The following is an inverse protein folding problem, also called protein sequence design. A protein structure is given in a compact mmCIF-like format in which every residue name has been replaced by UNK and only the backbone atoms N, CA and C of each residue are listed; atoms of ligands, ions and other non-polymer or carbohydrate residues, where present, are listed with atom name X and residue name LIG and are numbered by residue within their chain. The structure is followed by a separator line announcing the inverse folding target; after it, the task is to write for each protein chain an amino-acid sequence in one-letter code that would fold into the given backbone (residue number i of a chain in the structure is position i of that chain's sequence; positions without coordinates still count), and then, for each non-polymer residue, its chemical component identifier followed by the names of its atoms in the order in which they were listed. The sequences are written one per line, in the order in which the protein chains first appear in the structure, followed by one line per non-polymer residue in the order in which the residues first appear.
data_IF_556588369670
#
_entry.id   IF_556588369670
#
_cell.length_a   1.000
_cell.length_b   1.000
_cell.length_c   1.000
_cell.angle_alpha   90.00
_cell.angle_beta   90.00
_cell.angle_gamma   90.00
#
_symmetry.space_group_name_H-M   'P 1'
#
loop_
_entity.id
_entity.type
_entity.pdbx_description
1 polymer ?
#
# COMPACT_ATOMS: atom_id res chain seq x y z
N UNK A 1 22.02 14.03 -11.54
CA UNK A 1 20.98 13.61 -10.08
C UNK A 1 19.73 14.18 -10.70
N UNK A 2 18.31 13.93 -10.54
CA UNK A 2 16.95 14.78 -10.79
C UNK A 2 17.05 15.51 -9.34
N UNK A 3 16.70 16.37 -9.78
CA UNK A 3 16.82 17.79 -8.39
C UNK A 3 15.07 17.09 -7.82
N UNK A 4 14.12 16.56 -8.05
CA UNK A 4 13.27 16.20 -7.43
C UNK A 4 12.78 14.89 -6.76
N UNK A 5 14.28 14.24 -6.98
CA UNK A 5 14.20 12.86 -6.14
C UNK A 5 14.13 12.66 -4.89
N UNK A 6 13.09 11.87 -4.26
CA UNK A 6 12.80 12.08 -2.70
C UNK A 6 13.87 10.99 -2.89
N UNK A 7 14.52 11.29 -1.06
CA UNK A 7 15.67 10.48 -0.84
C UNK A 7 15.31 11.01 0.92
N UNK A 8 15.80 10.01 1.78
CA UNK A 8 15.59 9.98 2.72
C UNK A 8 16.99 9.32 3.74
N UNK A 9 17.68 10.21 4.50
CA UNK A 9 18.77 9.53 5.06
C UNK A 9 18.25 8.25 6.29
N UNK A 10 19.18 7.36 6.72
CA UNK A 10 18.60 6.29 7.55
C UNK A 10 18.58 7.18 8.93
N UNK A 11 19.11 8.25 9.59
CA UNK A 11 18.85 8.98 10.65
C UNK A 11 17.44 9.64 10.32
N UNK A 12 16.91 10.18 9.63
CA UNK A 12 15.19 10.12 9.00
C UNK A 12 14.31 8.96 8.90
N UNK A 13 14.76 8.11 8.56
CA UNK A 13 14.15 6.58 8.46
C UNK A 13 14.15 6.08 9.98
N UNK A 14 14.94 6.64 10.96
CA UNK A 14 15.09 6.14 11.83
C UNK A 14 14.03 6.41 13.08
N UNK A 15 13.87 7.97 12.91
CA UNK A 15 12.83 8.92 13.51
C UNK A 15 11.55 9.11 12.95
N UNK A 16 11.50 8.22 11.20
CA UNK A 16 10.04 8.08 11.19
C UNK A 16 9.77 6.90 11.75
N UNK A 17 10.52 5.60 11.74
CA UNK A 17 9.79 4.51 12.62
C UNK A 17 9.60 4.82 13.73
N UNK A 18 10.72 5.16 14.22
CA UNK A 18 9.88 5.56 15.67
C UNK A 18 8.63 6.40 16.23
N UNK A 19 8.08 7.23 15.56
CA UNK A 19 7.28 7.82 15.30
C UNK A 19 5.83 7.03 14.60
N UNK A 20 5.85 6.66 13.72
CA UNK A 20 4.93 5.81 13.21
C UNK A 20 4.82 4.41 14.16
N UNK A 21 5.89 3.79 14.95
CA UNK A 21 5.27 2.55 15.52
C UNK A 21 4.92 2.51 16.76
N UNK A 22 4.66 4.00 17.29
CA UNK A 22 4.65 4.80 18.29
C UNK A 22 2.71 4.47 18.13
N UNK A 23 2.17 4.35 16.39
CA UNK A 23 1.01 4.42 16.56
C UNK A 23 0.14 3.39 16.13
N UNK A 24 0.96 1.98 16.30
CA UNK A 24 0.93 0.62 15.90
C UNK A 24 0.03 0.21 16.76
N UNK A 25 -0.44 -0.83 16.55
CA UNK A 25 -0.58 -2.46 17.76
C UNK A 25 0.68 -3.14 16.99
N UNK A 26 1.43 -3.24 18.72
CA UNK A 26 2.57 -4.32 18.61
C UNK A 26 2.33 -5.33 17.83
N UNK A 27 1.66 -5.67 17.83
CA UNK A 27 1.01 -7.39 17.03
C UNK A 27 1.94 -6.66 15.50
N UNK A 28 1.48 -5.74 14.85
CA UNK A 28 1.58 -5.33 13.95
C UNK A 28 3.09 -4.58 12.74
N UNK A 29 3.89 -4.18 13.98
CA UNK A 29 4.99 -3.71 13.99
C UNK A 29 5.97 -5.11 13.13
N UNK A 30 5.78 -6.03 13.17
CA UNK A 30 6.41 -6.74 12.81
C UNK A 30 6.65 -7.24 10.75
N UNK A 31 5.06 -6.72 10.44
CA UNK A 31 4.48 -6.51 9.48
C UNK A 31 5.00 -5.57 8.92
N UNK A 32 4.71 -4.54 9.95
CA UNK A 32 5.03 -3.34 8.94
C UNK A 32 6.63 -2.82 8.54
N UNK A 33 7.56 -3.85 9.26
CA UNK A 33 8.98 -3.98 9.27
C UNK A 33 9.31 -4.81 7.79
N UNK A 34 8.61 -5.86 7.89
CA UNK A 34 9.03 -6.98 6.58
C UNK A 34 8.59 -5.82 5.48
N UNK A 35 7.08 -5.36 5.42
CA UNK A 35 6.67 -4.77 4.57
C UNK A 35 7.65 -3.74 3.77
N UNK A 36 8.82 -2.87 4.94
CA UNK A 36 9.76 -2.02 4.81
C UNK A 36 10.88 -2.56 3.62
N UNK A 37 11.66 -3.83 4.49
CA UNK A 37 12.22 -4.14 4.09
C UNK A 37 12.18 -5.23 2.30
N UNK A 38 10.77 -4.98 2.33
CA UNK A 38 10.37 -5.71 0.99
C UNK A 38 10.14 -4.93 0.17
N UNK A 39 9.60 -3.68 0.08
CA UNK A 39 9.79 -2.77 -0.50
C UNK A 39 10.83 -1.92 -1.11
N UNK A 40 12.35 -1.67 0.07
CA UNK A 40 13.38 -1.75 -0.57
C UNK A 40 13.90 -2.29 -1.43
N UNK A 41 13.33 -3.95 -1.20
CA UNK A 41 14.60 -4.99 -2.07
C UNK A 41 13.50 -4.74 -3.73
N UNK A 42 12.39 -4.69 -3.53
CA UNK A 42 11.69 -4.13 -4.72
C UNK A 42 12.08 -3.02 -5.43
N UNK A 43 12.20 -1.73 -4.72
CA UNK A 43 12.48 -0.29 -5.45
C UNK A 43 14.24 -1.07 -5.89
N UNK A 44 15.22 -1.71 -5.68
CA UNK A 44 16.09 -1.65 -5.91
C UNK A 44 16.17 -2.70 -6.75
N UNK A 45 15.55 -3.75 -7.38
CA UNK A 45 15.18 -4.51 -8.07
C UNK A 45 14.45 -3.27 -9.51
N UNK A 46 13.84 -3.01 -9.37
CA UNK A 46 12.72 -1.81 -10.27
C UNK A 46 13.33 -0.52 -10.83
N UNK A 47 14.51 0.00 -9.96
CA UNK A 47 14.93 0.69 -10.38
C UNK A 47 13.88 2.20 -9.78
N UNK A 48 13.34 1.95 -8.74
CA UNK A 48 12.57 3.27 -7.49
C UNK A 48 13.62 3.54 -6.32
N UNK A 49 13.44 4.40 -6.30
CA UNK A 49 14.07 5.65 -4.64
C UNK A 49 14.08 4.30 -4.07
N UNK A 50 14.69 3.60 -3.04
CA UNK A 50 14.69 3.05 -2.12
C UNK A 50 14.48 3.27 -0.78
N UNK A 51 14.73 4.47 -0.46
CA UNK A 51 14.16 5.73 1.24
C UNK A 51 12.67 5.88 0.76
N UNK A 52 12.61 6.28 -0.25
CA UNK A 52 11.29 6.39 -0.52
C UNK A 52 10.17 5.35 -0.28
N UNK A 53 10.61 3.99 -0.75
CA UNK A 53 9.83 3.23 -0.63
C UNK A 53 10.18 2.83 1.03
N UNK A 54 11.19 2.64 1.29
CA UNK A 54 10.91 2.54 2.89
C UNK A 54 10.16 3.59 3.75
N UNK A 55 10.00 4.54 3.49
CA UNK A 55 9.27 6.11 3.99
C UNK A 55 7.90 5.45 3.74
N UNK A 56 7.38 5.09 2.78
CA UNK A 56 6.17 4.44 2.16
C UNK A 56 5.65 3.69 3.02
N UNK A 57 6.52 2.27 3.19
CA UNK A 57 5.89 1.34 3.66
C UNK A 57 6.21 1.19 5.34
N UNK A 58 6.93 2.12 5.69
CA UNK A 58 6.40 2.61 7.37
C UNK A 58 5.47 3.29 7.38
N UNK A 59 5.04 3.94 6.68
CA UNK A 59 3.34 4.88 6.97
C UNK A 59 2.59 3.91 6.92
N UNK A 60 2.50 3.22 5.70
CA UNK A 60 1.43 2.79 4.87
C UNK A 60 0.73 2.07 5.80
N UNK A 61 0.36 1.92 7.26
CA UNK A 61 -0.11 0.81 7.97
C UNK A 61 -0.63 2.15 9.47
N UNK A 62 -0.28 2.88 9.36
CA UNK A 62 -0.41 3.89 10.56
C UNK A 62 -1.19 4.41 11.38
N UNK A 63 -2.70 4.06 10.59
CA UNK A 63 -4.13 3.91 10.90
C UNK A 63 -4.88 3.24 11.00
N UNK A 64 -4.29 1.64 10.85
CA UNK A 64 -4.66 0.62 10.43
C UNK A 64 -5.86 -0.08 11.55
N UNK A 65 -5.28 0.17 12.71
CA UNK A 65 -6.08 -0.13 13.98
C UNK A 65 -7.34 0.73 15.16
N UNK A 66 -7.33 2.07 13.96
CA UNK A 66 -8.33 3.24 13.98
C UNK A 66 -9.98 1.83 13.85
N UNK A 67 -10.86 2.55 14.72
CA UNK A 67 -12.21 2.47 14.22
C UNK A 67 -12.85 3.10 13.28
N UNK A 68 -14.07 2.70 12.51
CA UNK A 68 -14.73 3.51 11.76
C UNK A 68 -14.83 5.16 11.67
N UNK A 69 -15.64 5.34 13.04
CA UNK A 69 -15.49 6.49 13.68
C UNK A 69 -14.00 7.39 14.11
N UNK A 70 -13.29 6.85 14.24
CA UNK A 70 -11.54 7.59 14.34
C UNK A 70 -11.18 7.42 13.23
N UNK A 71 -11.66 6.81 11.74
CA UNK A 71 -11.08 6.98 10.34
C UNK A 71 -11.96 8.52 9.94
N UNK A 72 -13.29 8.07 10.39
CA UNK A 72 -14.49 9.44 9.79
C UNK A 72 -13.88 10.83 10.61
N UNK A 73 -13.67 10.81 12.00
CA UNK A 73 -12.73 12.19 12.28
C UNK A 73 -11.43 12.78 11.68
N UNK A 74 -10.15 11.56 11.12
CA UNK A 74 -9.65 11.94 10.78
C UNK A 74 -10.13 12.28 9.24
N UNK A 75 -10.61 11.85 8.39
CA UNK A 75 -11.35 12.62 7.21
C UNK A 75 -11.39 13.65 7.39
N UNK A 76 -12.60 14.42 8.80
CA UNK A 76 -13.06 15.88 9.11
C UNK A 76 -12.10 16.37 9.39
N UNK A 77 -11.15 16.15 10.27
CA UNK A 77 -10.12 16.90 10.77
C UNK A 77 -9.39 17.07 9.61
N UNK A 78 -8.95 16.60 8.36
CA UNK A 78 -8.53 17.29 7.23
C UNK A 78 -9.10 17.44 6.26
N UNK A 79 -10.36 18.09 6.13
CA UNK A 79 -11.10 18.17 5.13
C UNK A 79 -11.83 17.53 3.88
N UNK A 80 -11.54 16.28 4.42
CA UNK A 80 -11.69 15.42 3.46
C UNK A 80 -13.00 14.55 3.14
N UNK A 81 -13.56 14.31 1.94
CA UNK A 81 -14.53 13.38 1.79
C UNK A 81 -14.78 11.94 1.68
N UNK A 82 -15.55 10.94 2.23
CA UNK A 82 -15.84 9.86 2.05
C UNK A 82 -17.02 9.23 0.91
N UNK A 83 -17.02 8.27 0.19
CA UNK A 83 -18.08 7.94 -0.38
C UNK A 83 -18.58 7.07 0.01
N UNK A 84 -19.98 6.90 -0.31
CA UNK A 84 -20.81 5.98 0.39
C UNK A 84 -20.13 4.28 0.01
N UNK A 85 -19.98 4.05 -0.67
CA UNK A 85 -19.18 2.96 -1.60
C UNK A 85 -17.84 2.74 -0.42
N UNK A 86 -17.32 3.67 -0.31
CA UNK A 86 -16.13 3.28 0.64
C UNK A 86 -15.91 3.36 2.18
N UNK A 87 -17.51 3.84 2.96
CA UNK A 87 -17.40 3.61 3.76
C UNK A 87 -18.37 1.86 4.11
N UNK A 88 -18.79 1.95 3.02
CA UNK A 88 -19.28 0.50 2.55
C UNK A 88 -18.15 -0.98 2.95
N UNK A 89 -16.42 -0.16 2.53
CA UNK A 89 -15.69 -1.09 3.09
C UNK A 89 -14.54 -0.41 3.90
N UNK A 90 -14.83 -0.60 5.01
CA UNK A 90 -13.94 0.19 6.22
C UNK A 90 -12.80 -0.34 6.11
N UNK A 91 -12.62 -1.73 5.90
CA UNK A 91 -11.33 -2.47 6.04
C UNK A 91 -10.24 -1.21 4.58
N UNK A 92 -10.52 -0.46 4.15
CA UNK A 92 -9.67 0.44 3.38
C UNK A 92 -9.88 1.57 3.93
N UNK A 93 -10.76 2.14 4.89
CA UNK A 93 -10.19 3.01 5.04
C UNK A 93 -8.76 3.77 5.54
N UNK A 94 -8.01 2.85 6.67
CA UNK A 94 -7.01 2.89 6.62
C UNK A 94 -5.69 3.77 5.76
N UNK A 95 -6.39 3.08 4.61
CA UNK A 95 -5.36 3.52 3.40
C UNK A 95 -5.23 5.28 2.94
N UNK A 96 -6.56 5.52 3.46
CA UNK A 96 -7.26 6.56 2.87
C UNK A 96 -6.84 7.74 4.01
N UNK A 97 -7.23 7.36 5.35
CA UNK A 97 -6.55 8.12 6.08
C UNK A 97 -5.20 8.16 6.72
N UNK A 98 -4.80 7.02 6.34
CA UNK A 98 -2.97 6.90 6.51
C UNK A 98 -1.93 7.73 5.41
N UNK A 99 -3.01 8.19 4.62
CA UNK A 99 -2.27 8.90 3.11
C UNK A 99 -2.21 10.44 3.84
N UNK A 100 -3.29 10.92 4.79
CA UNK A 100 -3.80 11.79 4.90
C UNK A 100 -3.08 12.36 6.43
N UNK A 101 -2.54 11.42 7.16
CA UNK A 101 -1.40 11.37 8.39
C UNK A 101 -0.20 11.68 7.77
N UNK A 102 0.10 11.04 6.72
CA UNK A 102 1.39 10.46 6.31
C UNK A 102 1.50 12.51 5.56
N UNK A 103 0.79 12.58 5.02
CA UNK A 103 1.16 14.53 4.44
C UNK A 103 1.06 15.43 5.90
N UNK A 104 -0.01 15.28 6.47
CA UNK A 104 -0.21 16.40 7.24
C UNK A 104 0.35 16.56 8.55
N UNK A 105 0.94 14.98 9.16
CA UNK A 105 1.45 14.43 10.59
C UNK A 105 2.80 14.20 10.13
N UNK A 106 3.34 14.12 9.34
CA UNK A 106 4.47 13.60 8.82
C UNK A 106 5.23 14.18 7.71
N UNK A 107 4.49 15.45 7.00
CA UNK A 107 4.94 16.46 6.16
C UNK A 107 5.62 15.37 4.84
N UNK A 108 4.63 14.88 4.49
CA UNK A 108 5.36 13.47 3.36
C UNK A 108 4.76 14.03 1.96
N UNK A 109 5.63 14.11 1.10
CA UNK A 109 5.39 14.58 0.03
C UNK A 109 4.62 13.57 -1.23
N UNK A 110 3.34 14.25 -2.06
CA UNK A 110 2.88 13.58 -2.55
C UNK A 110 2.50 12.45 -2.99
N UNK A 111 4.05 11.49 -3.86
CA UNK A 111 4.43 10.70 -4.07
C UNK A 111 4.11 9.05 -3.19
N UNK A 112 4.49 9.42 -2.03
CA UNK A 112 4.78 8.78 -0.70
C UNK A 112 3.21 8.57 -0.21
N UNK A 113 2.52 9.75 -0.63
CA UNK A 113 1.57 9.85 0.08
C UNK A 113 0.12 8.90 -1.21
N UNK A 114 0.44 9.05 -1.98
CA UNK A 114 -0.31 8.59 -3.04
C UNK A 114 0.32 6.52 -3.15
N UNK A 115 1.25 6.35 -2.70
CA UNK A 115 1.16 4.56 -2.97
C UNK A 115 0.79 4.46 -1.39
N UNK A 116 0.89 5.43 -0.40
CA UNK A 116 -0.02 4.65 1.13
C UNK A 116 -1.56 4.65 0.46
N UNK A 117 -1.95 5.67 -0.01
CA UNK A 117 -3.46 6.03 -0.55
C UNK A 117 -3.94 4.71 -0.95
N UNK A 118 -2.80 3.74 -1.89
CA UNK A 118 -3.20 2.81 -2.72
C UNK A 118 -2.93 1.75 -3.10
N UNK A 119 -2.11 1.38 -1.79
CA UNK A 119 -1.42 0.13 -1.11
C UNK A 119 -2.74 -0.95 -1.19
N UNK A 120 -3.92 -0.62 -0.66
CA UNK A 120 -4.96 -1.91 -0.51
C UNK A 120 -5.74 -1.97 -1.59
N UNK A 121 -6.25 -1.07 -2.58
CA UNK A 121 -7.30 -1.43 -3.44
C UNK A 121 -6.54 -1.15 -4.93
N UNK A 122 -5.24 -0.67 -4.94
CA UNK A 122 -4.75 -0.12 -6.48
C UNK A 122 -5.33 0.57 -6.85
N UNK A 123 -5.04 1.42 -8.34
CA UNK A 123 -6.01 2.34 -9.20
C UNK A 123 -5.51 1.65 -10.73
N UNK A 124 -5.97 2.18 -11.55
CA UNK A 124 -5.69 2.13 -12.61
C UNK A 124 -4.15 2.92 -13.19
N UNK A 125 -3.54 2.46 -13.98
CA UNK A 125 -1.70 3.71 -14.41
C UNK A 125 -1.29 3.52 -12.67
N UNK A 126 -1.03 2.87 -11.85
CA UNK A 126 -0.52 3.29 -11.00
C UNK A 126 1.21 3.64 -11.30
N UNK A 127 2.03 4.61 -10.67
CA UNK A 127 3.57 4.63 -10.69
C UNK A 127 4.20 4.02 -9.83
N UNK A 128 5.60 3.47 -10.39
CA UNK A 128 6.04 2.63 -9.35
C UNK A 128 6.30 2.09 -8.16
N UNK A 129 6.42 3.24 -7.03
CA UNK A 129 6.33 3.87 -5.70
C UNK A 129 4.71 3.16 -5.25
N UNK A 130 3.92 2.87 -6.37
CA UNK A 130 2.45 2.76 -5.57
C UNK A 130 2.40 1.05 -6.07
N UNK A 131 2.99 0.40 -7.46
CA UNK A 131 3.11 -0.38 -7.62
C UNK A 131 4.00 -1.54 -6.35
N UNK A 132 5.21 -0.88 -5.98
CA UNK A 132 6.05 -1.44 -5.24
C UNK A 132 5.21 -1.52 -3.76
N UNK A 133 5.05 -0.61 -3.17
CA UNK A 133 4.03 -0.87 -2.03
C UNK A 133 2.92 -1.67 -2.15
N UNK A 134 1.99 -1.43 -3.25
CA UNK A 134 1.08 -2.52 -3.02
C UNK A 134 1.64 -4.13 -2.96
N UNK A 135 2.46 -4.74 -3.94
CA UNK A 135 3.09 -5.59 -3.95
C UNK A 135 4.30 -6.33 -2.29
N UNK A 136 5.02 -5.11 -1.96
CA UNK A 136 5.54 -5.17 -0.17
C UNK A 136 4.50 -5.85 0.63
N UNK A 137 3.32 -4.99 0.70
CA UNK A 137 2.32 -5.54 1.81
C UNK A 137 2.10 -6.57 1.52
N UNK A 138 1.61 -7.12 -0.01
CA UNK A 138 1.25 -8.48 0.05
C UNK A 138 1.84 -9.60 0.28
N UNK A 139 3.60 -9.16 -0.22
CA UNK A 139 4.43 -10.92 0.03
C UNK A 139 5.41 -10.67 1.07
N UNK A 140 5.40 -9.65 2.36
CA UNK A 140 6.01 -9.58 2.74
C UNK A 140 6.62 -10.56 3.65
N UNK A 141 7.65 -10.67 4.18
CA UNK A 141 7.91 -12.22 4.60
C UNK A 141 7.49 -12.83 5.68
N UNK A 142 6.34 -11.89 6.40
CA UNK A 142 5.40 -12.30 7.76
C UNK A 142 3.91 -13.16 6.99
N UNK A 143 3.82 -13.08 5.77
CA UNK A 143 2.72 -13.61 5.20
C UNK A 143 3.09 -14.87 5.05
N UNK A 144 1.44 -15.71 4.81
CA UNK A 144 1.70 -16.61 4.61
C UNK A 144 0.10 -17.06 4.28
N UNK A 145 0.38 -17.59 2.77
CA UNK A 145 -1.08 -17.86 2.16
C UNK A 145 -1.08 -18.73 0.55
N UNK A 146 -1.83 -19.10 0.18
CA UNK A 146 -2.20 -20.38 -0.34
C UNK A 146 -1.32 -19.25 -2.18
N UNK A 147 -0.09 -19.60 -2.60
CA UNK A 147 0.06 -18.49 -4.22
C UNK A 147 1.35 -18.03 -4.20
N UNK A 148 1.39 -17.74 -2.42
CA UNK A 148 2.46 -16.96 -2.07
C UNK A 148 3.43 -16.72 -2.70
N UNK A 149 4.17 -17.75 -3.03
CA UNK A 149 5.37 -18.23 -3.74
C UNK A 149 5.76 -17.88 -4.66
N UNK A 150 3.98 -17.98 -5.89
CA UNK A 150 4.63 -17.63 -7.35
C UNK A 150 4.09 -16.16 -7.07
N UNK A 151 3.29 -15.33 -6.22
CA UNK A 151 3.05 -14.13 -6.22
C UNK A 151 4.56 -13.48 -5.85
N UNK A 152 5.67 -13.96 -4.94
CA UNK A 152 6.56 -13.22 -4.60
C UNK A 152 7.52 -13.56 -6.24
N UNK A 153 7.78 -14.27 -6.38
CA UNK A 153 8.39 -14.55 -7.99
C UNK A 153 7.82 -13.97 -8.88
N UNK A 154 6.48 -13.45 -9.28
CA UNK A 154 6.22 -13.02 -10.19
C UNK A 154 6.90 -10.78 -9.55
N UNK A 155 6.57 -10.59 -8.68
CA UNK A 155 7.28 -9.42 -8.42
C UNK A 155 8.31 -9.21 -8.42
N UNK A 156 9.11 -10.40 -8.67
CA UNK A 156 10.95 -9.78 -9.45
C UNK A 156 10.78 -10.18 -11.35
N UNK A 157 9.85 -10.54 -11.14
CA UNK A 157 10.15 -10.75 -12.71
C UNK A 157 9.29 -10.03 -14.04
N UNK A 158 7.67 -9.24 -13.32
CA UNK A 158 6.75 -8.18 -14.09
C UNK A 158 6.13 -7.93 -12.87
N UNK A 159 6.04 -6.40 -12.86
CA UNK A 159 5.24 -6.14 -11.63
C UNK A 159 3.78 -5.90 -12.45
N UNK A 160 3.35 -5.56 -13.06
CA UNK A 160 2.22 -5.85 -14.46
C UNK A 160 1.43 -7.35 -13.80
N UNK A 161 1.77 -8.13 -14.30
CA UNK A 161 1.16 -9.64 -14.23
C UNK A 161 1.21 -9.68 -12.27
N UNK A 162 2.24 -9.50 -11.31
CA UNK A 162 2.13 -9.78 -10.45
C UNK A 162 0.73 -8.47 -9.92
N UNK A 163 0.48 -7.66 -10.11
CA UNK A 163 -0.48 -7.29 -9.86
C UNK A 163 -1.66 -8.22 -10.05
N UNK A 164 -1.84 -7.89 -11.23
CA UNK A 164 -2.91 -8.73 -11.51
C UNK A 164 -3.28 -9.85 -10.68
N UNK A 165 -2.15 -10.82 -10.57
CA UNK A 165 -2.52 -11.71 -9.71
C UNK A 165 -2.76 -11.59 -8.30
N UNK A 166 -1.74 -10.63 -7.78
CA UNK A 166 -2.25 -10.38 -6.31
C UNK A 166 -3.68 -9.46 -6.28
N UNK A 167 -4.06 -8.74 -7.07
CA UNK A 167 -5.93 -8.00 -7.08
C UNK A 167 -6.58 -9.29 -7.45
N UNK A 168 -6.43 -10.15 -8.33
CA UNK A 168 -7.05 -11.40 -8.78
C UNK A 168 -7.39 -12.53 -7.12
N UNK A 169 -6.45 -12.98 -6.18
CA UNK A 169 -6.40 -13.05 -5.32
C UNK A 169 -7.53 -12.42 -4.31
N UNK A 170 -6.90 -10.87 -3.93
CA UNK A 170 -7.62 -9.68 -3.15
C UNK A 170 -9.28 -10.58 -3.41
N UNK A 171 -9.78 -9.87 -5.05
CA UNK A 171 -11.21 -9.95 -5.06
C UNK A 171 -11.89 -11.21 -4.85
N UNK A 172 -11.02 -12.19 -4.86
CA UNK A 172 -11.44 -14.18 -4.80
C UNK A 172 -11.87 -13.78 -3.41
N UNK A 173 -10.92 -13.02 -2.57
CA UNK A 173 -10.96 -13.44 -0.69
C UNK A 173 -11.88 -12.75 -0.27
N UNK A 174 -12.07 -11.60 -1.35
CA UNK A 174 -13.62 -10.25 -0.38
C UNK A 174 -15.01 -10.94 -0.80
N UNK A 175 -15.00 -11.87 -2.46
CA UNK A 175 -16.29 -12.65 -2.86
C UNK A 175 -16.16 -13.72 -2.13
N UNK A 176 -15.63 -14.72 -2.16
CA UNK A 176 -15.61 -15.68 -0.63
C UNK A 176 -16.29 -15.35 0.64
N UNK A 177 -15.76 -13.80 0.85
CA UNK A 177 -16.18 -13.52 1.99
C UNK A 177 -17.73 -13.18 2.07
N UNK A 178 -18.34 -13.09 0.94
CA UNK A 178 -19.94 -12.58 0.86
C UNK A 178 -19.88 -11.34 0.84
N UNK A 179 -18.39 -10.34 0.71
CA UNK A 179 -18.52 -9.23 0.61
C UNK A 179 -18.42 -8.92 -1.10
N UNK A 180 -19.11 -7.35 -1.65
CA UNK A 180 -18.59 -6.65 -2.85
C UNK A 180 -17.22 -6.10 -2.96
N UNK A 181 -16.59 -6.69 -3.93
CA UNK A 181 -15.07 -5.69 -3.98
C UNK A 181 -15.59 -3.97 -4.17
N UNK A 182 -14.47 -3.51 -3.51
CA UNK A 182 -14.27 -2.56 -4.15
C UNK A 182 -14.12 -1.69 -5.34
N UNK A 183 -14.69 -0.86 -6.17
CA UNK A 183 -14.97 -1.04 -7.58
C UNK A 183 -13.42 -0.52 -8.54
N UNK A 184 -13.01 0.48 -7.11
CA UNK A 184 -11.26 0.86 -7.91
C UNK A 184 -10.42 -0.37 -7.97
N UNK A 185 -10.72 -1.46 -7.08
CA UNK A 185 -9.87 -2.64 -7.03
C UNK A 185 -10.08 -3.58 -8.66
N UNK A 186 -11.38 -3.43 -8.50
CA UNK A 186 -12.08 -4.36 -9.96
C UNK A 186 -11.46 -3.53 -11.28
N UNK A 187 -11.41 -1.78 -11.57
CA UNK A 187 -10.95 -1.54 -12.41
C UNK A 187 -9.17 -1.48 -12.58
N UNK A 188 -8.54 -1.71 -11.59
CA UNK A 188 -7.54 -1.20 -11.36
C UNK A 188 -7.15 -2.87 -11.85
N UNK A 189 -7.26 -3.83 -11.26
CA UNK A 189 -7.40 -5.55 -11.91
C UNK A 189 -7.51 -5.71 -13.06
N UNK A 190 -9.16 -5.21 -13.77
CA UNK A 190 -8.99 -4.84 -15.62
C UNK A 190 -8.13 -4.56 -16.18
N UNK A 191 -7.12 -3.50 -15.50
CA UNK A 191 -6.05 -2.24 -16.51
C UNK A 191 -5.17 -3.56 -16.28
N UNK A 192 -4.42 -4.33 -15.18
CA UNK A 192 -3.16 -5.10 -14.96
C UNK A 192 -3.53 -6.01 -15.78
N UNK A 193 -4.78 -6.73 -15.76
CA UNK A 193 -4.85 -8.39 -16.59
C UNK A 193 -4.65 -7.89 -17.73
N UNK A 194 -5.24 -6.74 -18.63
CA UNK A 194 -4.98 -6.55 -20.00
C UNK A 194 -3.53 -6.03 -20.55
N UNK A 195 -2.87 -5.02 -19.40
CA UNK A 195 -1.27 -4.81 -19.26
C UNK A 195 -0.45 -6.26 -19.39
N UNK A 196 -1.15 -7.17 -19.01
CA UNK A 196 -0.17 -8.15 -19.10
C UNK A 196 -0.22 -9.35 -20.01
N UNK A 197 -1.16 -9.19 -20.56
CA UNK A 197 -2.04 -10.00 -21.71
C UNK A 197 -2.59 -11.12 -21.16
N UNK A 198 -3.03 -11.33 -19.88
CA UNK A 198 -3.56 -12.48 -19.05
C UNK A 198 -5.32 -12.81 -19.72
N UNK A 199 -5.02 -13.40 -20.59
CA UNK A 199 -6.50 -13.55 -21.67
C UNK A 199 -7.22 -14.44 -20.14
N UNK A 200 -8.77 -14.48 -20.06
CA UNK A 200 -9.35 -15.83 -19.32
C UNK A 200 -9.03 -17.04 -19.95
#
# INVERSE_FOLDING_TARGET
MDPNRISYTELELASLRHRAYAMLDARRVPHVAGCEEEAVCLARRWGAEPSAAAAAAILHDVTKNRTTEGHLALLGKYGATCSDELLACPKILHAVTGALVAEHEFGMPEEICSAIRWHTTGRPDMTLLEKIIYLADYIEPTRAFDGLDALRKASYEDLDAALAMGMSMSLAEVRRGGAEPYSETEKAYAFYRHAANINE
#
